data_IF_651841036069
#
_entry.id   IF_651841036069
#
_cell.length_a   1.000
_cell.length_b   1.000
_cell.length_c   1.000
_cell.angle_alpha   90.00
_cell.angle_beta   90.00
_cell.angle_gamma   90.00
#
_symmetry.space_group_name_H-M   'P 1'
#
loop_
_entity.id
_entity.type
_entity.pdbx_description
1 polymer ?
#
# COMPACT_ATOMS: atom_id res chain seq x y z
N UNK A 1 4.64 -25.31 9.29
CA UNK A 1 2.81 -24.90 9.55
C UNK A 1 2.40 -24.18 7.96
N UNK A 2 1.44 -24.76 6.86
CA UNK A 2 1.52 -24.35 5.32
C UNK A 2 0.92 -23.03 5.62
N UNK A 3 1.43 -22.04 4.50
CA UNK A 3 1.06 -20.91 4.41
C UNK A 3 -0.77 -20.58 3.93
N UNK A 4 -1.30 -21.94 3.07
CA UNK A 4 -2.62 -21.82 3.33
C UNK A 4 -2.88 -21.98 4.63
N UNK A 5 -2.72 -22.79 5.71
CA UNK A 5 -3.64 -22.77 7.19
C UNK A 5 -3.29 -21.18 7.76
N UNK A 6 -2.69 -20.60 7.11
CA UNK A 6 -2.22 -18.68 7.41
C UNK A 6 -3.06 -18.23 7.01
N UNK A 7 -3.54 -18.34 5.76
CA UNK A 7 -4.50 -17.57 5.12
C UNK A 7 -6.04 -17.94 5.30
N UNK A 8 -6.47 -18.92 5.81
CA UNK A 8 -7.73 -19.80 6.34
C UNK A 8 -7.87 -19.53 7.59
N UNK A 9 -6.95 -18.77 8.29
CA UNK A 9 -7.27 -18.23 10.26
C UNK A 9 -7.28 -16.63 9.34
N UNK A 10 -6.34 -16.09 8.83
CA UNK A 10 -7.41 -14.77 8.28
C UNK A 10 -8.05 -14.13 7.55
N UNK A 11 -8.74 -14.96 6.79
CA UNK A 11 -9.80 -15.06 6.19
C UNK A 11 -11.27 -15.21 6.96
N UNK A 12 -11.15 -16.13 8.11
CA UNK A 12 -11.94 -16.19 9.24
C UNK A 12 -12.00 -15.15 10.30
N UNK A 13 -10.66 -14.18 10.42
CA UNK A 13 -10.99 -12.61 11.08
C UNK A 13 -11.55 -11.65 10.33
N UNK A 14 -11.11 -11.55 9.04
CA UNK A 14 -11.82 -10.38 8.03
C UNK A 14 -13.47 -10.49 7.88
N UNK A 15 -14.05 -11.78 8.05
CA UNK A 15 -15.31 -12.11 8.54
C UNK A 15 -16.68 -11.96 9.63
N UNK A 16 -15.44 -11.93 10.70
CA UNK A 16 -16.26 -11.95 12.59
C UNK A 16 -16.69 -10.75 12.44
N UNK A 17 -16.05 -9.78 11.55
CA UNK A 17 -16.14 -7.87 12.11
C UNK A 17 -17.85 -7.74 11.39
N UNK A 18 -18.73 -7.62 11.96
CA UNK A 18 -20.37 -7.26 11.71
C UNK A 18 -19.96 -5.48 10.66
N UNK A 19 -20.24 -5.72 9.44
CA UNK A 19 -20.33 -5.09 8.30
C UNK A 19 -20.70 -3.47 8.98
N UNK A 20 -19.81 -2.86 8.59
CA UNK A 20 -19.96 -1.53 7.66
C UNK A 20 -18.66 -1.22 7.94
N UNK A 21 -17.66 -1.77 6.52
CA UNK A 21 -15.97 -1.16 7.19
C UNK A 21 -15.14 -1.58 7.59
N UNK A 22 -14.92 -2.67 7.43
CA UNK A 22 -13.74 -3.25 7.89
C UNK A 22 -12.20 -2.84 7.83
N UNK A 23 -11.44 -2.11 9.31
CA UNK A 23 -10.28 -1.28 9.23
C UNK A 23 -9.61 -1.86 8.46
N UNK A 24 -9.34 -3.50 8.43
CA UNK A 24 -7.82 -4.20 7.93
C UNK A 24 -8.27 -3.99 6.05
N UNK A 25 -9.62 -4.24 6.12
CA UNK A 25 -9.47 -3.78 4.33
C UNK A 25 -10.11 -2.63 3.80
N UNK A 26 -9.89 -1.90 4.86
CA UNK A 26 -9.66 -0.37 4.14
C UNK A 26 -8.36 0.24 4.15
N UNK A 27 -6.89 -0.76 4.87
CA UNK A 27 -5.69 -0.57 4.90
C UNK A 27 -5.68 -1.28 3.49
N UNK A 28 -5.98 -2.11 3.04
CA UNK A 28 -5.89 -3.20 1.76
C UNK A 28 -6.06 -1.92 0.74
N UNK A 29 -7.21 -1.24 0.90
CA UNK A 29 -7.66 -0.67 -0.34
C UNK A 29 -6.83 1.02 -0.23
N UNK A 30 -6.86 1.04 0.79
CA UNK A 30 -5.70 2.40 0.51
C UNK A 30 -4.89 2.15 -0.12
N UNK A 31 -3.84 1.02 0.59
CA UNK A 31 -2.69 0.74 0.06
C UNK A 31 -2.66 0.64 -1.51
N UNK A 32 -3.95 -0.10 -2.13
CA UNK A 32 -4.00 0.00 -3.80
C UNK A 32 -4.33 0.96 -4.38
N UNK A 33 -5.04 1.66 -3.46
CA UNK A 33 -5.40 3.02 -4.39
C UNK A 33 -4.00 3.85 -4.27
N UNK A 34 -3.20 3.56 -3.48
CA UNK A 34 -1.69 4.42 -3.08
C UNK A 34 -0.65 4.39 -4.49
N UNK A 35 -0.64 2.32 -4.60
CA UNK A 35 -0.01 2.31 -5.72
C UNK A 35 -0.19 2.59 -7.15
N UNK A 36 -2.08 2.97 -7.37
CA UNK A 36 -2.48 3.34 -8.40
C UNK A 36 -2.17 4.71 -8.62
N UNK A 37 -2.42 5.72 -7.71
CA UNK A 37 -2.12 6.82 -7.43
C UNK A 37 -0.61 7.46 -8.19
N UNK A 38 0.28 6.67 -7.56
CA UNK A 38 1.58 7.26 -8.01
C UNK A 38 1.62 6.68 -9.54
N UNK A 39 1.34 5.32 -9.95
CA UNK A 39 1.51 5.31 -11.65
C UNK A 39 0.76 7.06 -11.86
N UNK A 40 -0.38 6.87 -11.86
CA UNK A 40 -1.08 8.31 -12.32
C UNK A 40 -0.66 9.70 -12.58
N UNK A 41 0.28 9.92 -11.44
CA UNK A 41 1.11 11.15 -11.09
C UNK A 41 2.56 11.45 -12.16
N UNK A 42 2.79 9.65 -12.19
CA UNK A 42 3.80 9.61 -13.09
C UNK A 42 3.58 9.85 -13.97
N UNK A 43 2.30 9.42 -14.95
CA UNK A 43 1.85 9.61 -16.15
C UNK A 43 1.68 11.16 -16.80
N UNK A 44 0.83 11.68 -15.78
CA UNK A 44 0.62 13.32 -15.50
C UNK A 44 1.95 13.73 -15.50
N UNK A 45 2.76 13.73 -14.94
CA UNK A 45 3.99 14.37 -15.11
C UNK A 45 4.88 14.48 -16.32
N UNK A 46 4.79 13.11 -16.80
CA UNK A 46 5.17 12.79 -18.24
C UNK A 46 4.95 13.72 -19.16
N UNK A 47 3.24 14.13 -18.81
CA UNK A 47 2.72 15.02 -19.93
C UNK A 47 2.50 16.53 -19.89
N UNK A 48 3.23 16.66 -18.82
CA UNK A 48 3.42 18.28 -17.78
C UNK A 48 4.75 18.89 -18.75
N UNK A 49 4.87 20.11 -19.75
CA UNK A 49 5.95 20.62 -20.18
C UNK A 49 5.85 21.79 -19.28
N UNK A 50 5.45 21.97 -18.71
CA UNK A 50 5.10 23.44 -17.22
C UNK A 50 6.01 22.91 -16.67
N UNK A 51 7.21 23.49 -16.09
CA UNK A 51 8.40 23.39 -15.00
C UNK A 51 7.78 23.79 -13.48
N UNK A 52 6.85 24.71 -13.31
CA UNK A 52 6.29 24.60 -11.99
C UNK A 52 4.90 23.83 -11.78
N UNK A 53 4.33 23.17 -12.52
CA UNK A 53 3.35 21.90 -12.79
C UNK A 53 3.81 20.92 -12.07
N UNK A 54 5.06 20.81 -12.67
CA UNK A 54 6.25 19.37 -13.07
C UNK A 54 7.00 19.38 -11.62
N UNK A 55 6.86 20.65 -10.78
CA UNK A 55 7.24 20.56 -9.57
C UNK A 55 6.48 20.13 -9.05
N UNK A 56 5.15 20.52 -8.80
CA UNK A 56 4.46 20.50 -7.73
C UNK A 56 3.89 18.78 -7.84
N UNK A 57 3.88 18.10 -8.99
CA UNK A 57 3.23 17.07 -9.04
C UNK A 57 4.08 16.10 -8.76
N UNK A 58 5.88 16.50 -8.98
CA UNK A 58 6.25 15.25 -8.35
C UNK A 58 6.55 15.53 -6.70
N UNK A 59 6.35 17.05 -6.35
CA UNK A 59 6.92 17.23 -4.70
C UNK A 59 5.24 16.44 -4.20
N UNK A 60 3.87 16.04 -4.87
CA UNK A 60 2.90 14.81 -4.56
C UNK A 60 3.27 13.85 -4.20
N UNK A 61 4.01 13.59 -5.86
CA UNK A 61 4.40 12.01 -5.91
C UNK A 61 5.31 11.38 -4.35
N UNK A 62 6.04 12.72 -4.03
CA UNK A 62 7.18 12.72 -2.85
C UNK A 62 6.15 11.94 -1.59
N UNK A 63 4.96 12.76 -1.56
CA UNK A 63 4.10 12.55 0.04
C UNK A 63 3.54 11.31 -0.82
N UNK A 64 3.32 10.86 -1.63
CA UNK A 64 2.57 9.62 -1.97
C UNK A 64 3.11 8.46 -1.39
N UNK A 65 4.47 8.59 -1.99
CA UNK A 65 5.94 7.44 -1.80
C UNK A 65 5.78 7.70 0.23
N UNK A 66 6.30 8.25 0.43
CA UNK A 66 5.96 8.04 2.30
C UNK A 66 4.83 7.65 2.85
N UNK A 67 3.65 8.21 2.16
CA UNK A 67 2.44 7.12 2.52
C UNK A 67 2.42 5.84 2.21
N UNK A 68 2.82 5.47 1.23
CA UNK A 68 3.32 4.00 0.81
C UNK A 68 3.66 3.22 1.60
N UNK A 69 5.16 3.76 2.21
CA UNK A 69 5.98 3.08 3.23
C UNK A 69 5.11 3.11 4.44
N UNK A 70 4.28 3.67 4.93
CA UNK A 70 3.40 3.72 6.18
C UNK A 70 2.39 2.42 5.82
N UNK A 71 1.88 2.61 4.57
CA UNK A 71 1.03 1.65 4.79
C UNK A 71 1.44 0.19 4.54
N UNK A 72 2.58 -0.11 4.04
CA UNK A 72 3.26 -1.22 3.78
C UNK A 72 3.48 -1.90 4.79
N UNK A 73 4.32 -0.87 6.62
CA UNK A 73 4.42 -1.16 7.19
C UNK A 73 3.55 -1.48 8.16
N UNK A 74 1.98 -0.85 8.14
CA UNK A 74 0.84 -1.01 8.65
C UNK A 74 0.50 -2.80 8.26
N UNK A 75 0.52 -2.57 7.04
CA UNK A 75 -0.14 -4.13 6.39
C UNK A 75 0.95 -5.37 6.71
N UNK A 76 2.27 -5.24 6.93
CA UNK A 76 2.96 -6.16 7.97
C UNK A 76 2.17 -6.16 9.15
N UNK A 77 2.39 -5.17 9.99
CA UNK A 77 2.25 -5.00 11.08
C UNK A 77 1.07 -6.41 11.69
N UNK A 78 0.19 -6.15 10.56
CA UNK A 78 -1.53 -6.65 10.66
C UNK A 78 -1.68 -7.87 10.17
N UNK A 79 -0.14 -8.89 9.62
CA UNK A 79 0.24 -9.98 9.06
C UNK A 79 -0.47 -10.01 7.50
N UNK A 80 -1.18 -8.99 6.99
CA UNK A 80 -1.80 -9.33 5.70
C UNK A 80 -0.73 -9.55 4.35
N UNK A 81 0.63 -8.45 4.70
CA UNK A 81 1.90 -9.20 3.73
C UNK A 81 2.51 -9.60 4.42
N UNK A 82 3.60 -10.48 3.91
CA UNK A 82 5.11 -10.72 4.49
C UNK A 82 5.80 -9.96 4.39
N UNK A 83 7.01 -10.25 5.27
CA UNK A 83 7.79 -9.40 5.24
C UNK A 83 8.84 -9.96 4.10
N UNK A 84 9.62 -9.10 3.37
CA UNK A 84 10.44 -9.37 2.18
C UNK A 84 11.50 -9.99 2.95
N UNK A 85 12.02 -11.17 1.98
CA UNK A 85 13.18 -11.86 2.52
C UNK A 85 14.33 -10.79 2.56
N UNK A 86 14.92 -10.57 3.32
CA UNK A 86 16.03 -9.84 4.16
C UNK A 86 17.18 -10.68 3.41
N UNK A 87 17.87 -10.25 2.83
CA UNK A 87 19.19 -11.08 2.69
C UNK A 87 19.86 -10.84 3.66
N UNK A 88 20.57 -11.97 4.14
CA UNK A 88 20.98 -11.90 5.46
C UNK A 88 22.46 -10.89 5.30
N UNK A 89 22.46 -9.99 6.51
CA UNK A 89 23.75 -9.21 6.24
C UNK A 89 24.91 -10.12 6.82
N UNK A 90 25.74 -10.77 5.89
CA UNK A 90 26.62 -11.38 6.51
C UNK A 90 27.80 -10.09 6.53
#
# INVERSE_FOLDING_TARGET
>A
MNCLSYQLGNQKSIRKEGHHFQSKLMLFKTANLMSAAAGRYGVSASSIFRKDLGALFLKLMGGILVYSEDTSNLLIKHHMWDHPPLLEKK
#
